data_IF_206646143058
#
_entry.id   IF_206646143058
#
_cell.length_a   1.000
_cell.length_b   1.000
_cell.length_c   1.000
_cell.angle_alpha   90.00
_cell.angle_beta   90.00
_cell.angle_gamma   90.00
#
_symmetry.space_group_name_H-M   'P 1'
#
loop_
_entity.id
_entity.type
_entity.pdbx_description
1 polymer ?
#
# COMPACT_ATOMS: atom_id res chain seq x y z
N UNK A 1 16.79 -29.49 35.21
CA UNK A 1 17.61 -28.47 34.74
C UNK A 1 18.11 -28.66 33.13
N UNK A 2 18.00 -27.71 32.61
CA UNK A 2 18.65 -27.37 30.66
C UNK A 2 17.59 -26.87 29.90
N UNK A 3 17.34 -25.60 30.15
CA UNK A 3 17.66 -24.47 29.74
C UNK A 3 17.31 -24.20 28.18
N UNK A 4 16.12 -24.03 27.43
CA UNK A 4 15.33 -22.72 27.04
C UNK A 4 16.60 -21.81 26.55
N UNK A 5 17.35 -22.38 25.48
CA UNK A 5 18.43 -21.80 24.30
C UNK A 5 17.86 -22.21 23.29
N UNK A 6 16.83 -21.50 22.20
CA UNK A 6 16.38 -21.90 20.64
C UNK A 6 15.33 -20.94 20.47
N UNK A 7 15.55 -19.53 20.81
CA UNK A 7 15.18 -18.99 19.78
C UNK A 7 15.62 -18.73 18.10
N UNK A 8 14.83 -19.60 17.63
CA UNK A 8 14.49 -19.30 16.33
C UNK A 8 13.47 -18.45 15.92
N UNK A 9 13.73 -17.32 15.84
CA UNK A 9 13.06 -15.08 15.55
C UNK A 9 13.21 -15.41 14.48
N UNK A 10 11.94 -16.07 13.79
CA UNK A 10 11.93 -15.56 12.23
C UNK A 10 10.43 -16.31 11.53
N UNK A 11 10.03 -16.04 11.83
CA UNK A 11 8.40 -16.13 11.34
C UNK A 11 7.29 -15.03 10.95
N UNK A 12 7.89 -14.08 11.33
CA UNK A 12 6.73 -12.86 11.37
C UNK A 12 7.06 -12.70 9.48
N UNK A 13 6.89 -13.53 8.89
CA UNK A 13 6.25 -13.62 7.10
C UNK A 13 4.41 -13.07 7.48
N UNK A 14 4.16 -12.39 8.55
CA UNK A 14 2.99 -12.18 8.52
C UNK A 14 2.04 -11.25 6.68
N UNK A 15 1.40 -12.60 6.26
CA UNK A 15 0.28 -12.04 5.61
C UNK A 15 0.20 -11.03 4.76
N UNK A 16 0.13 -11.57 3.09
CA UNK A 16 -0.28 -10.82 2.08
C UNK A 16 -1.22 -11.82 0.91
N UNK A 17 -1.33 -12.58 1.45
CA UNK A 17 -2.70 -13.24 0.81
C UNK A 17 -4.02 -12.73 0.83
N UNK A 18 -4.50 -11.65 0.25
CA UNK A 18 -6.05 -11.99 0.42
C UNK A 18 -6.30 -11.31 -0.93
N UNK A 19 -6.57 -12.27 -2.58
CA UNK A 19 -8.02 -11.86 -3.18
C UNK A 19 -8.15 -10.27 -3.91
N UNK A 20 -8.07 -10.76 -5.12
CA UNK A 20 -8.84 -10.00 -5.90
C UNK A 20 -10.20 -9.39 -5.94
N UNK A 21 -10.64 -8.74 -4.96
CA UNK A 21 -11.62 -7.86 -4.67
C UNK A 21 -11.50 -6.68 -5.87
N UNK A 22 -12.10 -6.45 -6.68
CA UNK A 22 -12.04 -5.14 -7.43
C UNK A 22 -11.72 -3.75 -6.36
N UNK A 23 -10.53 -3.35 -7.16
CA UNK A 23 -10.61 -1.96 -6.80
C UNK A 23 -9.12 -1.63 -6.27
N UNK A 24 -8.74 -2.40 -5.37
CA UNK A 24 -7.45 -1.86 -5.23
C UNK A 24 -6.21 -2.91 -4.80
N UNK A 25 -4.87 -2.54 -5.28
CA UNK A 25 -3.81 -3.46 -5.05
C UNK A 25 -2.68 -2.58 -4.45
N UNK A 26 -1.75 -3.35 -4.36
CA UNK A 26 -0.74 -3.17 -3.27
C UNK A 26 0.68 -4.05 -3.86
N UNK A 27 1.63 -3.94 -4.63
CA UNK A 27 2.53 -4.50 -5.25
C UNK A 27 3.87 -4.13 -4.47
N UNK A 28 4.33 -4.98 -4.17
CA UNK A 28 5.59 -4.87 -3.59
C UNK A 28 7.17 -4.71 -4.49
N UNK A 29 8.12 -3.76 -4.31
CA UNK A 29 9.30 -3.86 -5.17
C UNK A 29 9.73 -4.75 -5.16
N UNK A 30 11.28 -5.27 -6.13
CA UNK A 30 12.30 -6.31 -5.75
C UNK A 30 13.06 -5.67 -4.62
N UNK A 31 12.89 -4.61 -3.94
CA UNK A 31 14.28 -3.99 -3.22
C UNK A 31 13.45 -4.21 -1.35
N UNK A 32 12.13 -4.63 -1.90
CA UNK A 32 11.64 -4.69 0.00
C UNK A 32 11.31 -3.42 0.42
N UNK A 33 11.58 -2.41 -0.25
CA UNK A 33 11.04 -1.26 0.50
C UNK A 33 10.34 -0.23 -0.17
N UNK A 34 9.99 -0.65 -1.37
CA UNK A 34 9.24 0.10 -2.55
C UNK A 34 8.03 -0.38 -2.42
N UNK A 35 6.98 0.65 -2.43
CA UNK A 35 5.47 0.15 -2.44
C UNK A 35 5.08 0.53 -4.09
N UNK A 36 3.97 0.10 -4.63
CA UNK A 36 2.82 1.04 -5.43
C UNK A 36 1.42 -0.32 -5.04
N UNK A 37 0.93 1.32 -4.37
CA UNK A 37 -0.52 1.12 -3.70
C UNK A 37 -1.39 1.82 -5.26
N UNK A 38 -2.09 1.02 -5.65
CA UNK A 38 -3.14 1.27 -6.62
C UNK A 38 -5.22 1.45 -6.43
N UNK A 39 -5.70 2.43 -6.65
CA UNK A 39 -6.92 1.95 -6.50
C UNK A 39 -7.98 2.51 -7.76
N UNK A 40 -8.79 2.12 -8.37
CA UNK A 40 -9.57 2.60 -8.91
C UNK A 40 -11.07 2.00 -8.57
N UNK A 41 -11.84 3.49 -8.46
CA UNK A 41 -13.22 3.13 -8.05
C UNK A 41 -14.44 2.68 -9.61
N UNK A 42 -15.63 2.60 -8.50
CA UNK A 42 -16.38 2.52 -9.50
C UNK A 42 -17.10 3.64 -10.55
N UNK A 43 -17.98 3.54 -11.90
CA UNK A 43 -18.01 3.94 -12.53
C UNK A 43 -18.59 5.16 -12.45
N UNK A 44 -19.11 5.89 -11.51
CA UNK A 44 -20.07 6.79 -11.14
C UNK A 44 -20.10 7.54 -9.74
N UNK A 45 -19.16 7.19 -8.73
CA UNK A 45 -19.09 7.72 -7.57
C UNK A 45 -17.43 7.91 -6.96
N UNK A 46 -16.57 9.21 -7.28
CA UNK A 46 -14.83 8.96 -6.21
C UNK A 46 -14.42 9.97 -6.65
N UNK A 47 -13.90 11.13 -6.12
CA UNK A 47 -12.79 11.82 -6.22
C UNK A 47 -11.55 11.10 -6.54
N UNK A 48 -10.73 11.31 -7.86
CA UNK A 48 -9.43 10.75 -7.32
C UNK A 48 -8.53 11.46 -6.42
N UNK A 49 -8.81 12.45 -6.10
CA UNK A 49 -7.83 13.43 -4.95
C UNK A 49 -8.00 12.64 -3.38
N UNK A 50 -9.34 12.11 -3.81
CA UNK A 50 -9.73 11.12 -1.71
C UNK A 50 -9.10 9.96 -2.22
N UNK A 51 -9.21 9.67 -2.97
CA UNK A 51 -8.53 7.94 -3.35
C UNK A 51 -6.80 8.39 -3.29
N UNK A 52 -6.47 9.25 -3.93
CA UNK A 52 -4.70 9.23 -2.96
C UNK A 52 -4.67 9.41 -2.21
N UNK A 53 -5.22 10.24 -1.25
CA UNK A 53 -4.95 10.55 0.21
C UNK A 53 -5.40 9.58 0.88
N UNK A 54 -6.60 8.61 0.44
CA UNK A 54 -6.75 7.36 1.43
C UNK A 54 -5.23 6.34 1.24
N UNK A 55 -4.75 6.10 -0.31
CA UNK A 55 -3.78 5.55 -0.91
C UNK A 55 -2.46 6.42 0.08
N UNK A 56 -2.11 7.35 0.71
CA UNK A 56 -0.85 7.70 1.40
C UNK A 56 -0.85 7.64 2.95
N UNK A 57 -2.41 7.67 3.36
CA UNK A 57 -2.84 7.09 4.97
C UNK A 57 -2.74 5.40 4.62
N UNK A 58 -2.76 4.91 3.56
CA UNK A 58 -2.50 3.45 3.29
C UNK A 58 -0.90 2.83 3.58
N UNK A 59 -0.16 3.62 3.03
CA UNK A 59 1.47 3.51 2.99
C UNK A 59 1.92 4.16 3.79
N UNK A 60 1.47 5.38 4.72
CA UNK A 60 1.94 5.57 6.02
C UNK A 60 1.62 4.68 7.36
N UNK A 61 0.24 3.53 6.73
CA UNK A 61 -0.33 2.53 7.88
C UNK A 61 1.10 1.66 7.66
N UNK A 62 1.15 1.22 6.81
CA UNK A 62 2.56 0.33 6.04
C UNK A 62 3.49 0.56 6.15
N UNK A 63 4.13 1.51 6.21
CA UNK A 63 5.59 1.68 6.52
C UNK A 63 6.34 2.21 8.10
N UNK A 64 4.99 2.38 8.80
CA UNK A 64 4.40 2.74 10.32
C UNK A 64 5.08 1.46 11.04
N UNK A 65 3.84 0.43 10.35
CA UNK A 65 3.87 -1.37 10.99
C UNK A 65 5.06 -1.79 10.60
N UNK A 66 5.75 -1.32 9.80
CA UNK A 66 7.41 -1.88 9.64
C UNK A 66 8.66 -1.05 10.84
N UNK A 67 7.96 0.01 11.02
CA UNK A 67 8.88 1.00 11.84
C UNK A 67 9.78 1.70 11.69
N UNK A 68 9.20 2.11 9.85
CA UNK A 68 9.55 2.65 9.16
C UNK A 68 8.94 4.32 8.82
N UNK A 69 9.73 4.75 8.27
CA UNK A 69 9.04 6.21 7.68
C UNK A 69 8.27 6.08 6.04
N UNK A 70 7.33 6.59 6.15
CA UNK A 70 7.40 6.55 4.14
C UNK A 70 7.99 8.35 3.03
N UNK A 71 8.62 7.42 2.60
CA UNK A 71 8.56 8.33 1.37
C UNK A 71 8.28 8.74 0.14
N UNK A 72 7.01 9.43 -0.46
CA UNK A 72 6.51 9.47 -1.22
C UNK A 72 7.38 9.63 -2.66
N UNK A 73 7.49 8.43 -3.49
CA UNK A 73 8.45 9.00 -4.72
C UNK A 73 6.96 9.23 -6.13
N UNK A 74 6.54 8.77 -6.09
CA UNK A 74 4.84 9.39 -6.96
C UNK A 74 3.67 9.47 -6.41
N UNK A 75 3.00 10.10 -6.62
CA UNK A 75 1.62 10.01 -6.38
C UNK A 75 0.67 10.77 -7.62
N UNK A 76 0.02 10.08 -8.39
CA UNK A 76 -1.11 10.71 -9.26
C UNK A 76 -2.82 10.12 -8.74
N UNK A 77 -3.41 10.93 -9.21
CA UNK A 77 -4.91 10.86 -9.07
C UNK A 77 -5.20 10.98 -10.45
N UNK A 78 -6.67 10.70 -10.81
CA UNK A 78 -7.11 10.72 -12.09
C UNK A 78 -9.03 11.08 -11.24
N UNK A 79 -9.91 11.93 -11.82
CA UNK A 79 -10.93 11.91 -11.13
C UNK A 79 -11.98 10.95 -12.00
N UNK A 80 -13.09 10.66 -11.65
CA UNK A 80 -14.32 10.28 -12.63
C UNK A 80 -14.85 10.91 -13.65
N UNK A 81 -14.85 10.90 -15.19
CA UNK A 81 -15.40 11.47 -15.78
C UNK A 81 -16.51 10.75 -16.23
N UNK A 82 -17.85 11.28 -16.11
CA UNK A 82 -18.74 10.96 -16.51
C UNK A 82 -19.38 9.76 -17.80
N UNK A 83 -19.52 8.62 -17.59
CA UNK A 83 -19.45 7.62 -19.17
C UNK A 83 -18.01 7.69 -20.12
N UNK A 84 -16.65 8.30 -19.45
CA UNK A 84 -15.46 8.47 -20.21
C UNK A 84 -14.99 7.54 -19.56
N UNK A 85 -14.63 7.84 -18.42
CA UNK A 85 -13.63 6.79 -17.27
C UNK A 85 -13.94 6.82 -15.67
N UNK A 86 -13.24 5.79 -14.93
CA UNK A 86 -13.64 5.56 -13.64
C UNK A 86 -12.37 6.13 -12.39
N UNK A 87 -12.68 6.89 -11.60
CA UNK A 87 -11.79 7.36 -10.94
C UNK A 87 -10.78 6.75 -10.14
N UNK A 88 -9.25 6.59 -10.49
CA UNK A 88 -8.52 6.04 -10.16
C UNK A 88 -7.40 6.87 -9.62
N UNK A 89 -6.26 6.20 -8.29
CA UNK A 89 -5.18 7.15 -7.90
C UNK A 89 -3.72 6.08 -7.90
N UNK A 90 -2.64 6.32 -8.03
CA UNK A 90 -1.65 5.52 -7.80
C UNK A 90 -0.52 6.15 -6.94
N UNK A 91 -0.04 5.42 -6.22
CA UNK A 91 0.60 6.11 -5.22
C UNK A 91 1.80 5.01 -4.50
N UNK A 92 3.18 5.76 -5.14
CA UNK A 92 4.37 4.35 -5.16
C UNK A 92 5.29 5.47 -4.14
N UNK A 93 5.50 4.73 -2.95
CA UNK A 93 6.19 5.11 -1.79
C UNK A 93 7.42 4.20 -2.01
N UNK A 94 8.34 5.07 -0.94
CA UNK A 94 9.14 3.26 -0.63
C UNK A 94 9.31 3.90 1.34
N UNK A 95 9.54 2.64 1.97
CA UNK A 95 9.50 2.63 3.04
C UNK A 95 11.37 3.13 3.73
N UNK A 96 11.32 3.75 4.56
CA UNK A 96 12.95 4.28 4.71
C UNK A 96 13.22 4.19 6.14
N UNK A 97 13.75 3.43 6.42
CA UNK A 97 14.55 3.67 8.19
C UNK A 97 14.63 4.72 8.44
N UNK A 98 14.20 5.55 9.78
CA UNK A 98 14.43 7.30 10.16
C UNK A 98 16.00 6.41 10.26
#
# INVERSE_FOLDING_TARGET
MRALAALALSAFGLAGCTSAGFGKSIAEGPDGETYVLRDVGRLTVGSGDTMKERLLQDAEALCTGKGKTVEVVSASARDAIPMDRVPSAMVKVRCVSK
#
